data_IF_438695603445
#
_entry.id   IF_438695603445
#
_cell.length_a   1.000
_cell.length_b   1.000
_cell.length_c   1.000
_cell.angle_alpha   90.00
_cell.angle_beta   90.00
_cell.angle_gamma   90.00
#
_symmetry.space_group_name_H-M   'P 1'
#
loop_
_entity.id
_entity.type
_entity.pdbx_description
1 polymer ?
#
# COMPACT_ATOMS: atom_id res chain seq x y z
N UNK A 1 11.76 4.98 -12.47
CA UNK A 1 10.17 5.65 -11.20
C UNK A 1 11.46 5.30 -9.83
N UNK A 2 11.35 6.35 -9.23
CA UNK A 2 11.69 6.10 -7.68
C UNK A 2 10.92 6.84 -6.61
N UNK A 3 10.65 6.54 -5.33
CA UNK A 3 9.92 6.98 -4.81
C UNK A 3 10.61 6.95 -3.06
N UNK A 4 10.17 7.87 -2.56
CA UNK A 4 11.01 8.43 -1.23
C UNK A 4 9.77 9.31 -0.50
N UNK A 5 9.53 8.28 0.66
CA UNK A 5 8.18 8.90 1.66
C UNK A 5 9.51 9.44 3.17
N UNK A 6 8.49 10.27 3.63
CA UNK A 6 9.29 11.06 4.88
C UNK A 6 8.09 11.38 5.54
N UNK A 7 8.78 10.93 6.97
CA UNK A 7 7.64 11.01 8.04
C UNK A 7 8.57 12.30 8.77
N UNK A 8 7.93 13.30 9.00
CA UNK A 8 8.44 14.40 10.22
C UNK A 8 7.46 14.31 11.16
N UNK A 9 8.01 14.27 12.39
CA UNK A 9 7.55 14.30 13.66
C UNK A 9 8.11 15.24 14.28
N UNK A 10 7.30 16.35 15.24
CA UNK A 10 8.27 17.06 16.28
C UNK A 10 6.60 17.86 16.87
N UNK A 11 6.52 18.18 18.66
CA UNK A 11 6.19 18.67 19.04
C UNK A 11 4.85 19.24 18.46
N UNK A 12 3.82 19.63 18.33
CA UNK A 12 2.66 20.06 17.52
C UNK A 12 2.82 20.43 15.84
N UNK A 13 3.94 19.45 15.38
CA UNK A 13 3.40 19.20 13.77
C UNK A 13 3.77 17.61 13.14
N UNK A 14 3.05 17.27 12.51
CA UNK A 14 3.62 16.05 12.05
C UNK A 14 2.88 15.99 10.66
N UNK A 15 4.24 15.45 9.71
CA UNK A 15 4.06 15.61 8.52
C UNK A 15 3.94 14.38 7.03
N UNK A 16 3.71 13.99 6.93
CA UNK A 16 4.11 12.64 5.88
C UNK A 16 3.71 13.24 4.25
N UNK A 17 5.62 12.63 3.63
CA UNK A 17 5.00 13.09 2.24
C UNK A 17 5.89 12.13 1.51
N UNK A 18 5.24 12.06 0.12
CA UNK A 18 5.56 11.21 -0.89
C UNK A 18 6.45 12.01 -2.24
N UNK A 19 7.15 11.39 -2.41
CA UNK A 19 8.03 11.86 -3.37
C UNK A 19 8.14 11.12 -4.76
N UNK A 20 7.58 11.45 -5.87
CA UNK A 20 8.20 10.23 -6.72
C UNK A 20 8.45 11.12 -8.33
N UNK A 21 9.59 10.68 -8.73
CA UNK A 21 10.27 11.36 -9.62
C UNK A 21 9.92 13.15 -9.75
N UNK A 22 10.99 14.02 -8.13
CA UNK A 22 10.39 15.29 -8.48
C UNK A 22 9.04 15.86 -7.92
N UNK A 23 7.81 14.75 -8.09
CA UNK A 23 6.24 15.55 -7.60
C UNK A 23 6.45 14.98 -6.52
N UNK A 24 5.57 15.91 -5.57
CA UNK A 24 5.97 15.52 -3.95
C UNK A 24 4.20 15.93 -4.01
N UNK A 25 3.55 14.62 -3.21
CA UNK A 25 2.59 15.28 -2.09
C UNK A 25 2.44 14.62 -1.30
N UNK A 26 1.65 15.37 -0.68
CA UNK A 26 1.25 15.39 0.92
C UNK A 26 0.29 14.19 1.30
N UNK A 27 0.37 13.53 2.52
CA UNK A 27 -0.37 12.54 2.97
C UNK A 27 -1.28 13.17 4.22
N UNK A 28 -2.58 12.68 4.18
CA UNK A 28 -3.41 13.15 5.41
C UNK A 28 -3.11 11.78 6.10
N UNK A 29 -2.07 12.15 6.87
CA UNK A 29 -1.70 11.03 8.12
C UNK A 29 -2.03 11.87 9.19
N UNK A 30 -2.62 11.93 10.53
CA UNK A 30 -3.00 12.51 11.99
C UNK A 30 -2.04 12.02 12.37
N UNK A 31 -1.29 12.60 13.24
CA UNK A 31 -1.00 12.84 14.67
C UNK A 31 -1.67 11.70 15.66
N UNK A 32 -1.10 11.09 16.56
CA UNK A 32 -1.90 10.60 17.42
C UNK A 32 -2.45 11.18 18.62
N UNK A 33 -3.71 11.01 19.02
CA UNK A 33 -4.54 12.19 19.80
C UNK A 33 -3.37 12.09 21.13
N UNK A 34 -3.08 10.95 21.53
CA UNK A 34 -2.13 10.86 22.86
C UNK A 34 -0.88 10.59 22.61
N UNK A 35 0.30 11.22 23.05
CA UNK A 35 1.84 10.83 22.62
C UNK A 35 1.77 10.97 21.01
N UNK A 36 3.48 10.46 21.50
CA UNK A 36 4.64 11.08 19.85
C UNK A 36 3.77 9.70 18.87
N UNK A 37 4.01 10.23 17.85
CA UNK A 37 3.64 9.38 16.11
C UNK A 37 2.43 9.53 15.80
N UNK A 38 2.18 8.57 14.63
CA UNK A 38 1.24 8.52 13.50
C UNK A 38 0.04 7.73 14.07
N UNK A 39 -1.22 7.95 13.83
CA UNK A 39 -2.50 7.77 14.29
C UNK A 39 -2.64 6.70 13.66
N UNK A 40 -2.30 6.47 12.26
CA UNK A 40 -2.36 5.42 11.82
C UNK A 40 -0.88 4.54 11.81
N UNK A 41 -0.98 3.13 12.03
CA UNK A 41 0.49 2.51 12.27
C UNK A 41 0.88 2.33 10.59
N UNK A 42 2.60 1.36 10.49
CA UNK A 42 3.13 1.31 9.36
C UNK A 42 2.30 -0.10 8.94
N UNK A 43 1.65 -1.56 9.59
CA UNK A 43 0.92 -2.11 9.20
C UNK A 43 -0.31 -2.00 8.57
N UNK A 44 -0.95 -1.07 8.63
CA UNK A 44 -2.30 -0.62 8.55
C UNK A 44 -1.75 0.33 7.23
N UNK A 45 -0.76 0.96 6.70
CA UNK A 45 -0.37 1.80 5.63
C UNK A 45 -0.13 0.23 4.53
N UNK A 46 0.71 -0.45 5.11
CA UNK A 46 1.03 -2.08 4.10
C UNK A 46 -0.27 -2.33 3.49
N UNK A 47 -0.87 -2.70 4.38
CA UNK A 47 -2.26 -3.27 3.82
C UNK A 47 -2.97 -2.18 2.72
N UNK A 48 -2.86 -1.20 3.26
CA UNK A 48 -3.74 -0.17 2.49
C UNK A 48 -2.95 -0.14 1.26
N UNK A 49 -1.69 0.16 1.05
CA UNK A 49 -0.57 0.20 -0.49
C UNK A 49 -0.82 -0.65 -1.11
N UNK A 50 -1.24 -2.43 0.03
CA UNK A 50 -1.55 -3.75 -1.69
C UNK A 50 -3.08 -3.03 -2.10
N UNK A 51 -3.62 -3.11 -1.20
CA UNK A 51 -5.63 -2.29 -1.58
C UNK A 51 -5.38 -1.75 -3.06
N UNK A 52 -4.46 -0.45 -2.42
CA UNK A 52 -4.59 0.72 -3.39
C UNK A 52 -3.86 0.14 -4.53
N UNK A 53 -2.84 -0.65 -5.04
CA UNK A 53 -1.58 -1.13 -5.51
C UNK A 53 -2.93 -1.84 -6.39
N UNK A 54 -3.01 -3.06 -5.92
CA UNK A 54 -3.88 -3.86 -6.70
C UNK A 54 -5.53 -3.19 -7.59
N UNK A 55 -5.86 -2.42 -7.03
CA UNK A 55 -7.18 -1.63 -7.32
C UNK A 55 -6.84 -1.05 -8.77
N UNK A 56 -5.47 -0.01 -8.66
CA UNK A 56 -4.93 0.95 -9.57
C UNK A 56 -4.21 -0.56 -11.04
N UNK A 57 -3.96 -1.19 -10.32
CA UNK A 57 -3.64 -2.16 -11.48
C UNK A 57 -4.52 -2.93 -12.45
N UNK A 58 -5.88 -3.10 -11.27
CA UNK A 58 -6.97 -4.06 -12.17
C UNK A 58 -7.49 -2.67 -12.89
N UNK A 59 -7.80 -1.78 -12.70
CA UNK A 59 -8.03 -0.75 -13.26
C UNK A 59 -7.56 -0.25 -14.78
N UNK A 60 -6.49 -0.61 -14.61
CA UNK A 60 -5.13 -0.37 -15.66
C UNK A 60 -5.50 -1.31 -16.55
N UNK A 61 -5.36 -2.50 -16.50
CA UNK A 61 -5.83 -3.66 -17.45
C UNK A 61 -6.95 -3.72 -17.66
N UNK A 62 -7.94 -3.68 -16.83
CA UNK A 62 -9.07 -3.90 -17.48
C UNK A 62 -9.54 -2.81 -18.71
N UNK A 63 -9.07 -1.78 -18.67
CA UNK A 63 -8.77 -0.82 -19.82
C UNK A 63 -8.16 -1.14 -21.59
N UNK A 64 -6.94 -1.80 -20.52
CA UNK A 64 -6.17 -2.35 -22.37
C UNK A 64 -6.65 -3.60 -22.32
N UNK A 65 -7.67 -4.36 -22.27
CA UNK A 65 -8.77 -5.66 -22.39
C UNK A 65 -9.48 -4.99 -22.80
N UNK A 66 -10.16 -3.75 -22.95
CA UNK A 66 -11.58 -3.17 -22.80
C UNK A 66 -12.71 -4.21 -22.30
N UNK A 67 -12.12 -4.65 -21.01
CA UNK A 67 -13.17 -5.31 -20.42
C UNK A 67 -13.96 -3.78 -19.58
N UNK A 68 -15.31 -3.86 -19.18
CA UNK A 68 -16.00 -2.98 -18.17
C UNK A 68 -16.14 -3.17 -16.83
N UNK A 69 -15.26 -2.64 -15.93
CA UNK A 69 -15.95 -3.13 -14.40
C UNK A 69 -16.45 -2.06 -13.41
N UNK A 70 -17.37 -2.27 -13.38
CA UNK A 70 -17.66 -1.10 -11.77
C UNK A 70 -17.14 -1.11 -10.92
N UNK A 71 -18.06 -1.16 -9.81
CA UNK A 71 -17.38 -1.29 -8.17
C UNK A 71 -16.33 -2.12 -7.80
N UNK A 72 -15.50 -1.89 -7.38
CA UNK A 72 -14.38 -2.92 -7.30
C UNK A 72 -13.88 -2.55 -5.26
N UNK A 73 -14.09 -3.56 -4.74
CA UNK A 73 -13.79 -3.91 -3.40
C UNK A 73 -12.48 -5.00 -3.45
N UNK A 74 -11.36 -4.12 -2.69
CA UNK A 74 -10.23 -4.78 -2.18
C UNK A 74 -10.17 -4.78 -0.65
N UNK A 75 -10.17 -6.06 -0.10
CA UNK A 75 -10.33 -6.26 1.39
C UNK A 75 -8.81 -7.07 1.75
N UNK A 76 -7.55 -6.23 2.51
CA UNK A 76 -6.32 -7.02 2.83
C UNK A 76 -6.28 -7.24 3.83
N UNK A 77 -5.83 -8.82 5.04
CA UNK A 77 -5.82 -8.93 6.05
C UNK A 77 -4.90 -9.32 6.43
N UNK A 78 -3.87 -8.86 7.38
CA UNK A 78 -2.74 -9.20 8.18
C UNK A 78 -2.80 -9.26 9.52
N UNK A 79 -1.96 -10.06 10.16
CA UNK A 79 -2.14 -10.65 11.38
C UNK A 79 -0.58 -10.23 12.05
N UNK A 80 -0.31 -9.76 12.97
CA UNK A 80 0.99 -9.61 13.67
C UNK A 80 0.96 -9.98 14.80
N UNK A 81 1.97 -10.45 15.34
CA UNK A 81 2.37 -11.20 17.13
C UNK A 81 2.90 -9.87 17.78
N UNK A 82 3.40 -10.44 18.72
CA UNK A 82 3.92 -9.49 19.95
C UNK A 82 4.93 -8.47 19.09
N UNK A 83 5.46 -7.60 19.91
CA UNK A 83 6.35 -6.52 19.56
C UNK A 83 7.52 -6.96 18.89
N UNK A 84 8.17 -6.48 17.75
CA UNK A 84 8.93 -6.96 16.77
C UNK A 84 8.43 -8.08 16.02
N UNK A 85 7.30 -8.72 16.28
CA UNK A 85 7.29 -9.82 15.40
C UNK A 85 6.53 -9.51 14.06
N UNK A 86 6.98 -9.98 13.04
CA UNK A 86 6.82 -9.87 11.36
C UNK A 86 5.05 -9.79 11.43
N UNK A 87 4.49 -9.60 10.20
CA UNK A 87 3.18 -9.74 9.80
C UNK A 87 3.62 -11.62 9.95
N UNK A 88 2.17 -12.04 10.32
CA UNK A 88 2.80 -13.82 9.92
C UNK A 88 2.06 -14.21 8.22
N UNK A 89 0.27 -13.56 8.72
CA UNK A 89 -0.20 -13.95 7.63
C UNK A 89 -0.79 -12.68 6.49
N UNK A 90 -0.69 -12.26 5.17
CA UNK A 90 -0.93 -11.71 4.45
C UNK A 90 -2.11 -12.30 3.55
N UNK A 91 -2.95 -11.48 3.68
CA UNK A 91 -4.18 -12.32 2.09
C UNK A 91 -4.93 -11.28 1.91
N UNK A 92 -5.55 -11.55 0.89
CA UNK A 92 -6.34 -10.25 0.41
C UNK A 92 -7.80 -11.02 -0.80
N UNK A 93 -8.32 -10.00 -1.07
CA UNK A 93 -9.70 -10.46 -1.85
C UNK A 93 -10.15 -9.47 -2.60
N UNK A 94 -10.72 -10.11 -3.36
CA UNK A 94 -11.40 -9.01 -4.36
C UNK A 94 -12.61 -9.33 -5.24
N UNK A 95 -13.55 -8.04 -4.54
CA UNK A 95 -14.98 -7.80 -5.23
C UNK A 95 -15.18 -7.40 -6.61
N UNK A 96 -15.77 -7.66 -7.52
CA UNK A 96 -15.60 -6.85 -8.90
C UNK A 96 -17.07 -7.16 -9.60
N UNK A 97 -17.56 -5.71 -9.59
CA UNK A 97 -19.18 -5.46 -10.21
C UNK A 97 -18.53 -5.34 -11.69
N UNK A 98 -19.55 -6.37 -12.74
CA UNK A 98 -19.46 -6.37 -13.67
C UNK A 98 -20.42 -6.40 -14.74
N UNK A 99 -21.34 -6.38 -15.90
CA UNK A 99 -21.99 -7.53 -16.89
C UNK A 99 -21.35 -7.72 -17.33
N UNK A 100 -19.95 -8.11 -18.03
CA UNK A 100 -19.21 -8.97 -18.47
C UNK A 100 -19.13 -10.41 -18.08
N UNK A 101 -18.42 -11.84 -18.72
CA UNK A 101 -18.47 -12.69 -18.80
C UNK A 101 -17.77 -12.93 -17.67
N UNK A 102 -18.43 -13.45 -16.55
CA UNK A 102 -17.64 -13.70 -15.23
C UNK A 102 -16.21 -15.11 -15.10
N UNK A 103 -15.77 -15.48 -15.86
CA UNK A 103 -14.78 -16.21 -16.26
C UNK A 103 -13.67 -14.91 -16.71
N UNK A 104 -14.27 -14.35 -17.85
CA UNK A 104 -13.37 -12.92 -18.40
C UNK A 104 -12.64 -12.59 -16.96
N UNK A 105 -13.68 -11.49 -16.23
CA UNK A 105 -13.25 -10.88 -15.04
C UNK A 105 -12.46 -11.84 -14.11
N UNK A 106 -13.08 -13.12 -14.02
CA UNK A 106 -11.79 -13.73 -12.91
C UNK A 106 -10.53 -13.44 -13.58
N UNK A 107 -10.49 -14.06 -15.07
CA UNK A 107 -8.77 -14.01 -15.37
C UNK A 107 -8.20 -13.02 -15.30
N UNK A 108 -8.90 -11.58 -15.70
CA UNK A 108 -8.93 -10.20 -15.71
C UNK A 108 -8.04 -10.27 -14.05
N UNK A 109 -8.69 -10.20 -13.42
CA UNK A 109 -7.93 -10.88 -11.55
C UNK A 109 -6.65 -11.29 -11.29
N UNK A 110 -6.66 -12.52 -11.57
CA UNK A 110 -5.79 -13.42 -11.37
C UNK A 110 -4.35 -13.16 -12.10
N UNK A 111 -5.04 -12.09 -13.36
CA UNK A 111 -3.20 -12.36 -14.27
C UNK A 111 -2.86 -10.71 -13.54
N UNK A 112 -3.58 -9.96 -13.01
CA UNK A 112 -3.42 -8.81 -12.54
C UNK A 112 -2.45 -8.94 -11.25
N UNK A 113 -2.93 -9.90 -9.92
CA UNK A 113 -2.17 -10.53 -8.94
C UNK A 113 -0.60 -11.02 -9.50
N UNK A 114 -0.53 -11.27 -10.74
CA UNK A 114 0.84 -11.34 -10.96
C UNK A 114 1.60 -10.43 -11.61
N UNK A 115 1.04 -9.45 -11.84
CA UNK A 115 1.56 -7.94 -12.41
C UNK A 115 1.85 -6.80 -11.08
N UNK A 116 0.92 -6.64 -10.55
CA UNK A 116 0.97 -6.05 -9.03
C UNK A 116 2.36 -5.95 -7.96
N UNK A 117 2.98 -4.81 -8.63
CA UNK A 117 4.45 -4.67 -8.31
C UNK A 117 4.42 -4.51 -6.56
N UNK A 118 3.73 -4.09 -5.62
CA UNK A 118 3.88 -4.25 -4.33
C UNK A 118 3.59 -5.10 -3.78
N UNK A 119 2.80 -6.46 -4.38
CA UNK A 119 2.46 -7.66 -4.14
C UNK A 119 3.88 -8.78 -4.55
N UNK A 120 4.24 -8.17 -5.77
CA UNK A 120 5.87 -9.18 -6.64
C UNK A 120 7.08 -8.29 -5.10
N UNK A 121 6.56 -7.20 -4.76
CA UNK A 121 7.96 -6.83 -3.99
C UNK A 121 7.91 -7.58 -2.56
N UNK A 122 6.46 -7.64 -1.99
CA UNK A 122 6.58 -8.27 -0.68
C UNK A 122 6.53 -9.98 -1.19
N UNK A 123 6.77 -10.68 -1.89
CA UNK A 123 6.95 -12.17 -2.55
C UNK A 123 8.14 -12.34 -2.70
N UNK A 124 8.38 -11.60 -3.37
CA UNK A 124 10.08 -11.30 -3.46
C UNK A 124 11.13 -11.51 -2.34
N UNK A 125 10.47 -10.97 -0.88
CA UNK A 125 11.40 -10.44 0.29
C UNK A 125 12.34 -9.98 0.13
N UNK A 126 12.63 -8.74 -0.43
CA UNK A 126 13.48 -7.27 -0.42
C UNK A 126 14.24 -6.82 1.29
N UNK A 127 15.30 -7.03 1.00
CA UNK A 127 15.93 -6.31 2.38
C UNK A 127 15.75 -5.43 2.79
N UNK A 128 15.39 -5.01 4.16
CA UNK A 128 15.08 -3.48 4.38
C UNK A 128 16.51 -2.99 5.03
N UNK A 129 17.05 -1.94 4.62
CA UNK A 129 18.83 -1.70 5.43
C UNK A 129 18.26 -0.26 6.10
N UNK A 130 18.94 -0.40 6.92
CA UNK A 130 19.48 0.69 7.61
C UNK A 130 20.54 1.72 7.50
N UNK A 131 20.45 2.72 6.32
CA UNK A 131 21.54 3.10 5.84
C UNK A 131 22.53 4.01 6.71
N UNK A 132 21.78 5.41 7.21
CA UNK A 132 22.00 6.31 8.22
C UNK A 132 21.80 6.22 9.43
N UNK A 133 22.74 6.82 10.17
CA UNK A 133 21.70 7.60 11.70
C UNK A 133 22.61 8.70 12.36
N UNK A 134 21.96 9.83 12.30
CA UNK A 134 22.35 11.05 12.97
C UNK A 134 21.70 11.62 13.57
N UNK A 135 21.72 12.31 14.44
CA UNK A 135 21.33 12.21 15.88
C UNK A 135 22.15 14.30 16.10
N UNK A 136 20.93 14.75 16.46
CA UNK A 136 21.59 16.15 17.05
C UNK A 136 21.06 16.74 18.20
N UNK A 137 21.66 17.89 18.93
CA UNK A 137 20.92 18.23 19.94
C UNK A 137 19.95 19.11 19.47
N UNK A 138 19.10 19.67 20.42
CA UNK A 138 17.65 20.20 20.14
C UNK A 138 18.34 21.94 19.97
#
# INVERSE_FOLDING_TARGET
>A
MRITATVHHEPGRHEVTVETDGRTTTLDLPARDEGPGSAVSGGELLAAALATCFLNDLHREAERRGIEIGAVEVVVESEYGGRGDPAGDLTYSVHVQSAEDAGQVADLVRETDLLAEVHGTLRAGLDVELSSVQISAP
#
